data_IF_006398337075
#
_entry.id   IF_006398337075
#
_cell.length_a   1.000
_cell.length_b   1.000
_cell.length_c   1.000
_cell.angle_alpha   90.00
_cell.angle_beta   90.00
_cell.angle_gamma   90.00
#
_symmetry.space_group_name_H-M   'P 1'
#
loop_
_entity.id
_entity.type
_entity.pdbx_description
1 polymer ?
#
# COMPACT_ATOMS: atom_id res chain seq x y z
N UNK A 1 -2.36 -13.65 -13.97
CA UNK A 1 -3.97 -13.50 -13.76
C UNK A 1 -4.92 -12.54 -13.13
N UNK A 2 -6.47 -12.74 -13.58
CA UNK A 2 -7.06 -11.79 -12.58
C UNK A 2 -7.20 -11.64 -11.31
N UNK A 3 -6.50 -12.94 -10.51
CA UNK A 3 -6.81 -12.98 -9.64
C UNK A 3 -6.53 -12.60 -8.25
N UNK A 4 -5.49 -11.79 -8.56
CA UNK A 4 -4.94 -10.74 -7.44
C UNK A 4 -6.31 -9.69 -7.79
N UNK A 5 -6.92 -9.41 -8.50
CA UNK A 5 -8.35 -8.19 -8.28
C UNK A 5 -9.10 -9.19 -7.71
N UNK A 6 -9.68 -10.34 -8.01
CA UNK A 6 -10.37 -10.57 -7.49
C UNK A 6 -10.59 -10.59 -5.36
N UNK A 7 -9.26 -11.24 -5.32
CA UNK A 7 -8.57 -11.20 -3.68
C UNK A 7 -7.66 -9.86 -3.11
N UNK A 8 -8.44 -9.07 -3.65
CA UNK A 8 -8.11 -7.39 -3.83
C UNK A 8 -7.83 -7.59 -1.99
N UNK A 9 -9.27 -7.88 -1.10
CA UNK A 9 -8.99 -7.96 0.13
C UNK A 9 -7.98 -8.60 0.98
N UNK A 10 -6.71 -9.07 0.23
CA UNK A 10 -5.83 -10.32 0.57
C UNK A 10 -4.66 -9.85 0.35
N UNK A 11 -3.95 -8.63 0.36
CA UNK A 11 -2.65 -7.83 0.69
C UNK A 11 -2.24 -7.91 1.96
N UNK A 12 -1.68 -9.06 2.42
CA UNK A 12 -0.77 -9.27 3.45
C UNK A 12 0.17 -10.14 3.95
N UNK A 13 0.76 -9.89 5.63
CA UNK A 13 1.85 -10.89 5.43
C UNK A 13 1.53 -11.38 6.94
N UNK A 14 0.87 -12.80 7.11
CA UNK A 14 0.23 -13.73 7.85
C UNK A 14 0.68 -13.49 9.21
N UNK A 15 2.42 -13.44 9.11
CA UNK A 15 3.22 -13.55 10.23
C UNK A 15 4.17 -11.89 10.69
N UNK A 16 3.28 -11.09 10.22
CA UNK A 16 4.03 -9.76 10.12
C UNK A 16 4.80 -9.34 11.46
N UNK A 17 4.08 -9.71 12.77
CA UNK A 17 4.10 -9.22 14.12
C UNK A 17 4.72 -7.61 14.01
N UNK A 18 4.30 -7.01 13.61
CA UNK A 18 4.56 -5.38 13.62
C UNK A 18 5.94 -5.16 12.30
N UNK A 19 6.48 -6.16 12.41
CA UNK A 19 7.81 -5.90 11.50
C UNK A 19 7.68 -5.31 9.81
N UNK A 20 7.11 -4.48 9.64
CA UNK A 20 6.23 -4.44 8.14
C UNK A 20 7.78 -3.71 7.74
N UNK A 21 8.82 -2.89 8.04
CA UNK A 21 10.01 -2.46 7.27
C UNK A 21 11.57 -3.22 7.39
N UNK A 22 11.22 -4.31 8.09
CA UNK A 22 12.08 -5.92 7.90
C UNK A 22 11.94 -6.49 6.85
N UNK A 23 10.46 -6.85 6.68
CA UNK A 23 9.86 -7.92 5.83
C UNK A 23 9.33 -7.35 4.40
N UNK A 24 9.27 -5.85 4.28
CA UNK A 24 8.71 -5.63 2.75
C UNK A 24 9.69 -4.76 2.33
N UNK A 25 10.65 -5.39 1.51
CA UNK A 25 12.07 -4.11 1.01
C UNK A 25 11.45 -3.28 -0.10
N UNK A 26 12.19 -2.28 -0.24
CA UNK A 26 11.78 -0.92 -0.97
C UNK A 26 11.14 -1.37 -2.57
N UNK A 27 10.37 -0.94 -3.07
CA UNK A 27 9.65 -1.19 -4.33
C UNK A 27 8.75 -2.33 -4.47
N UNK A 28 8.50 -2.77 -2.98
CA UNK A 28 7.34 -3.64 -2.81
C UNK A 28 6.46 -3.43 -1.64
N UNK A 29 6.63 -2.19 -1.43
CA UNK A 29 5.43 -1.97 -0.25
C UNK A 29 4.03 -1.73 -0.35
N UNK A 30 3.29 -1.63 -1.73
CA UNK A 30 2.20 -2.13 -2.65
C UNK A 30 1.77 -3.59 -2.44
N UNK A 31 2.42 -4.31 -2.61
CA UNK A 31 2.45 -5.71 -2.08
C UNK A 31 2.51 -6.53 -1.49
N UNK A 32 2.76 -5.61 -0.70
CA UNK A 32 3.88 -6.02 0.61
C UNK A 32 4.17 -7.52 -0.02
N UNK A 33 5.90 -7.37 -0.44
CA UNK A 33 6.80 -8.11 -0.94
C UNK A 33 5.96 -9.42 -1.71
N UNK A 34 4.71 -9.46 -1.93
CA UNK A 34 3.24 -11.13 -2.66
C UNK A 34 3.51 -10.62 -3.52
N UNK A 35 4.35 -11.79 -4.51
CA UNK A 35 4.46 -11.83 -6.19
C UNK A 35 2.76 -11.90 -6.48
N UNK A 36 1.98 -12.45 -5.43
CA UNK A 36 0.45 -12.35 -6.43
C UNK A 36 -0.12 -10.84 -6.76
N UNK A 37 0.59 -10.17 -5.71
CA UNK A 37 0.12 -8.42 -5.79
C UNK A 37 1.21 -7.90 -6.55
N UNK A 38 2.01 -8.03 -7.01
CA UNK A 38 3.40 -7.53 -7.40
C UNK A 38 3.42 -6.68 -8.83
N UNK A 39 1.42 -6.50 -9.45
CA UNK A 39 1.46 -5.82 -10.12
C UNK A 39 1.16 -4.33 -9.78
N UNK A 40 0.45 -4.18 -8.32
CA UNK A 40 0.58 -3.11 -7.61
C UNK A 40 1.90 -1.81 -7.09
N UNK A 41 2.77 -2.56 -7.67
CA UNK A 41 4.29 -2.16 -7.66
C UNK A 41 4.76 -1.42 -8.62
N UNK A 42 4.03 -1.29 -9.90
CA UNK A 42 4.32 -0.81 -11.05
C UNK A 42 4.42 0.55 -10.46
N UNK A 43 5.63 1.35 -11.05
CA UNK A 43 6.06 2.58 -10.95
C UNK A 43 5.38 3.66 -11.73
N UNK A 44 3.96 4.15 -11.92
CA UNK A 44 3.34 4.68 -13.04
C UNK A 44 2.99 5.90 -12.22
N UNK A 45 2.69 7.30 -13.14
CA UNK A 45 2.28 8.46 -12.77
C UNK A 45 0.64 8.52 -13.27
N UNK A 46 0.16 7.30 -13.97
CA UNK A 46 -1.26 7.01 -14.35
C UNK A 46 -1.72 5.96 -13.57
N UNK A 47 -1.62 5.69 -11.95
CA UNK A 47 -3.01 5.12 -11.45
C UNK A 47 -3.57 6.32 -11.15
N UNK A 48 -4.89 5.58 -11.14
CA UNK A 48 -6.25 6.21 -10.58
C UNK A 48 -5.86 6.56 -9.40
N UNK A 49 -5.64 8.10 -8.81
CA UNK A 49 -5.70 8.94 -7.84
C UNK A 49 -7.18 9.54 -7.19
N UNK A 50 -7.18 10.29 -6.33
CA UNK A 50 -8.31 10.81 -5.46
C UNK A 50 -7.75 11.92 -5.49
N UNK A 51 -8.26 13.33 -5.85
CA UNK A 51 -8.04 14.49 -5.44
C UNK A 51 -8.41 14.60 -4.35
N UNK A 52 -7.50 15.39 -3.37
CA UNK A 52 -7.26 15.74 -1.97
C UNK A 52 -6.95 16.97 -1.54
N UNK A 53 -7.63 17.83 -1.16
CA UNK A 53 -6.67 19.14 -0.42
C UNK A 53 -6.43 19.13 0.21
N UNK A 54 -5.37 20.06 1.50
CA UNK A 54 -4.98 20.14 2.47
C UNK A 54 -6.16 20.13 4.00
N UNK A 55 -6.01 19.80 4.90
CA UNK A 55 -7.09 19.87 5.73
C UNK A 55 -7.26 18.28 6.61
N UNK A 56 -8.57 17.96 6.84
CA UNK A 56 -9.38 16.78 7.76
C UNK A 56 -9.99 16.31 6.65
N UNK A 57 -9.77 14.90 6.50
CA UNK A 57 -10.48 14.33 5.91
C UNK A 57 -10.96 12.51 6.83
N UNK A 58 -12.03 12.05 6.23
CA UNK A 58 -12.16 10.94 6.86
C UNK A 58 -11.85 10.00 5.54
N UNK A 59 -11.04 8.92 5.67
CA UNK A 59 -10.84 7.61 5.70
C UNK A 59 -11.63 6.61 5.64
N UNK A 60 -12.07 5.65 4.40
CA UNK A 60 -13.27 4.31 4.58
C UNK A 60 -12.18 3.32 4.43
N UNK A 61 -12.08 2.22 5.34
CA UNK A 61 -11.46 0.89 4.74
C UNK A 61 -12.52 0.07 5.39
N UNK A 62 -12.67 -0.59 3.70
CA UNK A 62 -14.49 -1.51 4.00
C UNK A 62 -13.09 -2.99 4.32
N UNK A 63 -13.69 -3.52 5.76
CA UNK A 63 -13.65 -4.85 6.23
C UNK A 63 -14.43 -5.80 6.01
N UNK A 64 -13.88 -6.57 5.30
CA UNK A 64 -14.79 -8.20 4.63
C UNK A 64 -14.80 -8.93 6.05
N UNK A 65 -13.88 -9.33 6.73
CA UNK A 65 -13.85 -9.83 8.28
C UNK A 65 -13.04 -8.34 9.03
N UNK A 66 -14.01 -8.00 10.38
CA UNK A 66 -13.29 -7.12 11.09
C UNK A 66 -12.24 -8.05 12.32
N UNK A 67 -11.68 -7.13 12.68
CA UNK A 67 -10.35 -7.59 13.39
C UNK A 67 -10.11 -6.80 14.41
N UNK A 68 -9.30 -7.26 15.81
CA UNK A 68 -9.19 -6.11 16.59
C UNK A 68 -7.44 -4.98 15.85
N UNK A 69 -6.98 -4.44 15.98
CA UNK A 69 -6.00 -3.91 15.41
C UNK A 69 -5.80 -2.44 15.82
N UNK A 70 -4.40 -2.37 15.18
CA UNK A 70 -4.64 -0.77 14.45
C UNK A 70 -4.62 0.11 12.75
N UNK A 71 -4.47 1.07 12.93
CA UNK A 71 -3.91 1.55 11.42
C UNK A 71 -3.12 2.70 11.76
N UNK A 72 -2.26 2.44 10.90
CA UNK A 72 -0.76 3.93 10.28
C UNK A 72 -1.36 4.48 9.51
N UNK A 73 -1.53 4.83 9.22
CA UNK A 73 -1.23 6.43 7.59
C UNK A 73 -0.02 6.81 7.40
N UNK A 74 0.36 6.53 6.28
CA UNK A 74 1.58 7.11 5.70
C UNK A 74 1.47 8.92 4.28
N UNK A 75 2.15 9.41 4.39
CA UNK A 75 2.10 9.78 2.75
C UNK A 75 3.81 10.53 2.83
N UNK A 76 3.72 10.21 1.34
CA UNK A 76 4.92 10.58 0.26
C UNK A 76 5.32 11.88 0.46
N UNK A 77 6.82 12.01 0.84
CA UNK A 77 7.44 12.88 1.28
C UNK A 77 6.98 14.45 0.22
N UNK A 78 7.09 15.46 0.12
CA UNK A 78 7.24 16.17 -0.87
C UNK A 78 8.81 16.20 -1.84
N UNK A 79 8.29 15.72 -3.50
CA UNK A 79 9.07 15.87 -4.05
C UNK A 79 8.87 14.24 -4.67
N UNK A 80 7.81 13.56 -4.12
CA UNK A 80 8.09 12.06 -4.17
C UNK A 80 7.66 12.09 -5.90
N UNK A 81 8.35 10.77 -6.77
CA UNK A 81 8.41 10.81 -7.95
C UNK A 81 7.48 9.32 -8.28
N UNK A 82 6.36 9.38 -8.66
CA UNK A 82 5.50 8.16 -9.19
C UNK A 82 6.30 7.14 -10.23
N UNK A 83 7.15 7.65 -11.30
CA UNK A 83 7.65 6.89 -12.24
C UNK A 83 8.86 6.16 -11.65
N UNK A 84 9.08 6.81 -10.38
CA UNK A 84 10.45 5.14 -9.38
C UNK A 84 9.43 4.59 -8.54
N UNK A 85 10.39 3.10 -8.25
CA UNK A 85 9.51 2.04 -7.53
C UNK A 85 9.61 2.83 -5.95
N UNK A 86 8.03 2.81 -4.74
CA UNK A 86 8.10 3.19 -3.99
C UNK A 86 9.31 2.70 -3.01
N UNK A 87 9.85 3.50 -1.54
CA UNK A 87 10.71 3.25 -0.95
C UNK A 87 10.09 3.24 0.45
N UNK A 88 10.68 2.99 1.59
CA UNK A 88 10.61 3.64 2.85
C UNK A 88 10.65 4.87 3.12
N UNK A 89 11.95 4.97 2.46
CA UNK A 89 12.29 6.87 2.88
C UNK A 89 11.62 7.90 1.93
N UNK A 90 10.63 7.65 1.38
CA UNK A 90 9.86 8.07 0.35
C UNK A 90 8.53 8.57 1.59
N UNK A 91 8.34 7.87 2.18
CA UNK A 91 7.14 7.76 3.83
C UNK A 91 7.57 8.70 5.00
#
# INVERSE_FOLDING_TARGET
GTQALYDWNGVNIANAAGKHRDLIPDGKLCSAANDKFKGLDLPRADWPATALSAGKHTFRFRATAPHKGSFELYMTKPGYDATKPLAWSDL
#
